data_IF_098689809060
#
_entry.id   IF_098689809060
#
_cell.length_a   1.000
_cell.length_b   1.000
_cell.length_c   1.000
_cell.angle_alpha   90.00
_cell.angle_beta   90.00
_cell.angle_gamma   90.00
#
_symmetry.space_group_name_H-M   'P 1'
#
loop_
_entity.id
_entity.type
_entity.pdbx_description
1 polymer ?
#
# COMPACT_ATOMS: atom_id res chain seq x y z
N UNK A 1 -5.91 12.50 0.94
CA UNK A 1 -4.48 12.02 0.57
C UNK A 1 -3.74 11.80 2.00
N UNK A 2 -3.07 10.19 1.65
CA UNK A 2 -2.83 9.77 3.19
C UNK A 2 -1.14 9.60 3.20
N UNK A 3 -1.08 10.92 4.52
CA UNK A 3 0.37 10.99 5.05
C UNK A 3 1.62 9.88 5.12
N UNK A 4 2.38 10.01 3.88
CA UNK A 4 2.89 8.90 3.81
C UNK A 4 4.62 9.31 4.43
N UNK A 5 4.77 10.81 4.72
CA UNK A 5 6.50 11.94 4.88
C UNK A 5 6.36 10.72 6.39
N UNK A 6 5.89 10.59 7.60
CA UNK A 6 6.53 9.88 8.62
C UNK A 6 6.84 8.32 8.56
N UNK A 7 6.47 7.54 7.46
CA UNK A 7 6.78 5.93 7.59
C UNK A 7 8.16 5.85 6.90
N UNK A 8 8.39 4.44 7.50
CA UNK A 8 9.49 4.00 7.85
C UNK A 8 10.02 3.04 6.30
N UNK A 9 10.95 3.64 5.23
CA UNK A 9 10.57 2.14 4.39
C UNK A 9 11.66 1.04 4.90
N UNK A 10 11.04 -0.27 4.37
CA UNK A 10 11.23 -1.47 4.97
C UNK A 10 10.58 -1.87 5.74
N UNK A 11 9.24 -0.95 6.81
CA UNK A 11 8.39 -1.53 7.47
C UNK A 11 7.36 -1.47 6.70
N UNK A 12 6.57 -2.78 7.56
CA UNK A 12 5.06 -2.84 7.44
C UNK A 12 4.17 -2.47 8.10
N UNK A 13 2.97 -1.83 7.03
CA UNK A 13 1.95 -1.06 7.67
C UNK A 13 0.65 -1.43 6.81
N UNK A 14 -0.42 -1.57 7.89
CA UNK A 14 -1.85 -1.64 7.16
C UNK A 14 -1.73 -0.85 6.38
N UNK A 15 -2.42 -1.44 5.12
CA UNK A 15 -2.80 -0.01 4.22
C UNK A 15 -4.01 -0.72 3.53
N UNK A 16 -5.24 0.47 3.43
CA UNK A 16 -6.57 0.27 2.76
C UNK A 16 -6.47 0.40 1.38
N UNK A 17 -6.36 -1.07 0.48
CA UNK A 17 -6.23 -1.01 -1.04
C UNK A 17 -7.49 -1.25 -1.81
N UNK A 18 -7.61 -0.18 -2.40
CA UNK A 18 -9.07 -0.12 -3.74
C UNK A 18 -8.37 -1.09 -4.41
N UNK A 19 -9.32 -2.22 -5.37
CA UNK A 19 -8.81 -1.99 -6.64
C UNK A 19 -10.08 -2.45 -7.54
N UNK A 20 -9.81 -2.22 -8.87
CA UNK A 20 -11.04 -2.93 -9.89
C UNK A 20 -11.83 -3.80 -9.69
N UNK A 21 -11.15 -4.88 -9.56
CA UNK A 21 -12.06 -6.06 -8.76
C UNK A 21 -12.54 -6.50 -7.42
N UNK A 22 -12.00 -5.92 -6.42
CA UNK A 22 -12.57 -5.85 -4.90
C UNK A 22 -13.06 -4.48 -4.46
N UNK A 23 -13.74 -4.92 -3.43
CA UNK A 23 -14.27 -3.85 -2.54
C UNK A 23 -13.06 -3.26 -1.20
N UNK A 24 -12.41 -2.34 -1.42
CA UNK A 24 -11.59 -1.87 -0.24
C UNK A 24 -11.04 -3.14 1.05
N UNK A 25 -10.12 -3.52 0.96
CA UNK A 25 -9.77 -3.94 2.13
C UNK A 25 -8.25 -3.65 2.29
N UNK A 26 -8.21 -3.74 3.97
CA UNK A 26 -7.41 -3.86 4.36
C UNK A 26 -6.29 -4.89 4.39
N UNK A 27 -4.95 -4.50 4.14
CA UNK A 27 -3.90 -5.72 3.89
C UNK A 27 -2.74 -5.21 4.38
N UNK A 28 -1.77 -6.30 4.47
CA UNK A 28 -0.47 -5.73 4.90
C UNK A 28 0.17 -5.44 3.74
N UNK A 29 1.22 -4.39 3.89
CA UNK A 29 2.19 -3.71 2.96
C UNK A 29 3.33 -3.38 3.45
N UNK A 30 4.61 -3.86 2.58
CA UNK A 30 5.94 -2.83 2.77
C UNK A 30 5.99 -1.72 2.11
N UNK A 31 6.59 -0.64 2.99
CA UNK A 31 6.58 0.92 2.57
C UNK A 31 7.63 0.81 1.78
N UNK A 32 8.02 0.86 0.36
CA UNK A 32 9.39 1.12 -0.09
C UNK A 32 10.11 2.61 -0.85
N UNK A 33 9.01 3.11 0.13
CA UNK A 33 9.52 5.07 -0.71
C UNK A 33 8.69 5.28 -1.36
N UNK A 34 8.82 7.27 -1.09
CA UNK A 34 7.76 7.76 -2.39
C UNK A 34 8.97 7.80 -3.21
N UNK A 35 8.63 8.12 -4.74
CA UNK A 35 9.68 8.03 -5.80
C UNK A 35 10.11 9.60 -5.92
N UNK A 36 11.07 10.21 -5.89
CA UNK A 36 11.46 11.71 -6.15
C UNK A 36 11.22 12.63 -7.28
N UNK A 37 10.23 11.72 -8.06
CA UNK A 37 9.86 12.41 -9.46
C UNK A 37 8.44 12.36 -9.90
N UNK A 38 7.71 11.75 -8.98
CA UNK A 38 5.78 11.77 -9.65
C UNK A 38 5.50 11.13 -8.04
N UNK A 39 4.41 11.63 -7.60
CA UNK A 39 3.62 11.56 -6.28
C UNK A 39 3.44 9.76 -6.50
N UNK A 40 3.83 9.26 -6.77
CA UNK A 40 3.46 7.29 -6.68
C UNK A 40 4.46 7.11 -5.31
N UNK A 41 4.05 7.04 -4.28
CA UNK A 41 3.97 6.21 -3.27
C UNK A 41 4.48 4.63 -3.47
N UNK A 42 5.72 3.71 -2.92
CA UNK A 42 5.56 2.28 -3.37
C UNK A 42 5.56 1.49 -2.50
N UNK A 43 4.84 0.62 -2.69
CA UNK A 43 4.47 -0.46 -1.61
C UNK A 43 4.67 -1.87 -2.12
N UNK A 44 4.91 -2.56 -1.46
CA UNK A 44 4.87 -4.24 -1.57
C UNK A 44 3.86 -4.77 -1.40
N UNK A 45 2.84 -5.47 -2.00
CA UNK A 45 1.80 -5.99 -1.34
C UNK A 45 2.22 -7.38 -1.02
N UNK A 46 1.99 -8.10 0.50
CA UNK A 46 2.08 -9.73 0.53
C UNK A 46 0.96 -10.26 -0.11
N UNK A 47 -0.26 -10.20 0.10
CA UNK A 47 -1.31 -11.19 -0.61
C UNK A 47 -1.91 -10.77 -1.69
N UNK A 48 -1.50 -9.11 -2.80
CA UNK A 48 -2.66 -9.19 -3.52
C UNK A 48 -1.71 -9.33 -4.95
N UNK A 49 -0.50 -10.03 -5.32
CA UNK A 49 -0.06 -10.19 -5.98
C UNK A 49 -0.01 -11.81 -6.59
N UNK A 50 -0.83 -12.23 -6.33
CA UNK A 50 -1.83 -13.60 -6.40
C UNK A 50 -2.58 -13.19 -7.32
N UNK A 51 -3.84 -12.55 -7.18
CA UNK A 51 -5.03 -12.30 -8.21
C UNK A 51 -4.20 -11.84 -9.89
N UNK A 52 -4.52 -12.64 -10.74
CA UNK A 52 -4.40 -11.81 -12.34
C UNK A 52 -5.87 -11.62 -12.60
N UNK A 53 -5.79 -10.01 -12.58
CA UNK A 53 -6.84 -9.31 -13.41
C UNK A 53 -7.22 -8.11 -12.90
N UNK A 54 -6.71 -7.33 -11.72
CA UNK A 54 -6.77 -6.21 -11.19
C UNK A 54 -5.81 -5.38 -12.42
N UNK A 55 -6.71 -4.18 -12.88
CA UNK A 55 -6.47 -3.17 -13.72
C UNK A 55 -6.04 -2.06 -12.87
N UNK A 56 -5.74 -1.52 -11.70
CA UNK A 56 -5.46 -1.09 -11.02
C UNK A 56 -5.50 -1.09 -9.45
N UNK A 57 -4.45 -0.54 -8.89
CA UNK A 57 -3.88 -1.04 -7.13
C UNK A 57 -3.84 0.38 -6.57
N UNK A 58 -4.92 0.54 -5.62
CA UNK A 58 -4.72 1.96 -5.01
C UNK A 58 -4.76 2.18 -3.79
N UNK A 59 -3.45 2.40 -2.69
CA UNK A 59 -4.03 3.14 -1.28
C UNK A 59 -4.43 3.95 -1.04
N UNK A 60 -5.79 3.85 -0.36
CA UNK A 60 -6.48 4.74 -0.04
C UNK A 60 -6.27 5.64 1.33
N UNK A 61 -6.04 4.29 2.31
CA UNK A 61 -5.85 4.84 3.64
C UNK A 61 -4.70 4.01 4.06
N UNK A 62 -4.26 4.56 5.59
CA UNK A 62 -2.94 4.00 6.23
C UNK A 62 -3.26 3.81 7.42
N UNK A 63 -3.66 1.92 8.25
CA UNK A 63 -3.26 1.73 9.66
C UNK A 63 -1.86 1.84 10.17
N UNK A 64 -2.17 1.74 11.44
CA UNK A 64 -0.69 1.47 12.21
C UNK A 64 -0.06 0.54 11.62
N UNK A 65 1.36 0.86 12.00
CA UNK A 65 2.40 0.12 11.81
C UNK A 65 2.47 -1.57 12.04
N UNK A 66 2.71 -2.47 11.23
CA UNK A 66 2.59 -3.61 11.82
C UNK A 66 3.87 -4.02 12.98
N UNK A 67 4.06 -4.80 13.64
CA UNK A 67 4.97 -4.35 14.45
C UNK A 67 5.62 -5.93 14.64
N UNK A 68 5.99 -6.77 13.89
CA UNK A 68 6.48 -7.89 13.93
C UNK A 68 7.49 -8.13 14.84
#
# INVERSE_FOLDING_TARGET
MTDVTHLIPGRFYWVLVRSSMKNPEWQPARFTGAACRGDSVKWDFIGFNSDVGHHFVEVVDLGPELLT
#
